data_IF_548781608215
#
_entry.id   IF_548781608215
#
_cell.length_a   1.000
_cell.length_b   1.000
_cell.length_c   1.000
_cell.angle_alpha   90.00
_cell.angle_beta   90.00
_cell.angle_gamma   90.00
#
_symmetry.space_group_name_H-M   'P 1'
#
loop_
_entity.id
_entity.type
_entity.pdbx_description
1 polymer ?
#
# COMPACT_ATOMS: atom_id res chain seq x y z
N UNK A 1 -28.34 -46.14 -9.36
CA UNK A 1 -27.59 -45.40 -8.28
C UNK A 1 -27.40 -44.33 -9.67
N UNK A 2 -27.47 -43.12 -8.65
CA UNK A 2 -27.28 -41.82 -9.32
C UNK A 2 -26.08 -41.25 -9.32
N UNK A 3 -25.51 -40.26 -10.40
CA UNK A 3 -24.61 -40.83 -11.20
C UNK A 3 -23.73 -39.24 -10.39
N UNK A 4 -22.85 -39.59 -9.75
CA UNK A 4 -22.41 -38.38 -9.18
C UNK A 4 -21.49 -37.12 -10.18
N UNK A 5 -22.36 -36.25 -9.58
CA UNK A 5 -22.10 -34.68 -10.10
C UNK A 5 -20.53 -34.85 -10.06
N UNK A 6 -19.52 -34.97 -11.20
CA UNK A 6 -18.70 -33.93 -11.36
C UNK A 6 -19.28 -32.41 -11.19
N UNK A 7 -18.76 -32.09 -9.94
CA UNK A 7 -18.13 -30.32 -9.79
C UNK A 7 -16.97 -30.03 -10.53
N UNK A 8 -17.50 -29.19 -11.47
CA UNK A 8 -16.64 -29.06 -12.68
C UNK A 8 -15.96 -27.56 -12.26
N UNK A 9 -14.59 -27.60 -11.98
CA UNK A 9 -14.36 -25.72 -11.74
C UNK A 9 -14.82 -24.94 -12.55
N UNK A 10 -15.12 -23.92 -12.05
CA UNK A 10 -15.23 -22.95 -13.39
C UNK A 10 -14.37 -22.65 -14.36
N UNK A 11 -14.20 -22.28 -15.65
CA UNK A 11 -13.32 -22.14 -16.30
C UNK A 11 -12.19 -21.00 -15.71
N UNK A 12 -10.70 -20.79 -16.13
CA UNK A 12 -10.77 -19.57 -15.40
C UNK A 12 -11.20 -18.30 -15.93
N UNK A 13 -11.30 -18.27 -17.22
CA UNK A 13 -12.58 -16.61 -17.69
C UNK A 13 -13.10 -16.41 -16.69
N UNK A 14 -14.68 -17.34 -16.16
CA UNK A 14 -15.72 -17.14 -15.34
C UNK A 14 -15.07 -16.41 -13.99
N UNK A 15 -14.44 -17.04 -13.28
CA UNK A 15 -13.56 -16.36 -12.55
C UNK A 15 -13.06 -15.08 -12.29
N UNK A 16 -11.89 -14.89 -13.48
CA UNK A 16 -11.42 -13.59 -13.90
C UNK A 16 -12.73 -12.76 -13.77
N UNK A 17 -13.89 -12.79 -14.33
CA UNK A 17 -14.91 -11.74 -14.83
C UNK A 17 -15.47 -11.23 -13.90
N UNK A 18 -15.19 -12.28 -13.05
CA UNK A 18 -16.69 -12.15 -11.16
C UNK A 18 -16.09 -11.57 -10.97
N UNK A 19 -14.63 -11.69 -10.77
CA UNK A 19 -13.13 -10.73 -9.69
C UNK A 19 -13.45 -9.38 -10.60
N UNK A 20 -13.25 -9.04 -11.84
CA UNK A 20 -13.24 -7.62 -12.80
C UNK A 20 -14.43 -7.00 -12.38
N UNK A 21 -15.74 -7.84 -12.57
CA UNK A 21 -17.10 -6.88 -12.36
C UNK A 21 -17.23 -6.29 -10.88
N UNK A 22 -15.97 -6.34 -10.06
CA UNK A 22 -16.42 -6.09 -8.75
C UNK A 22 -15.94 -4.46 -8.76
N UNK A 23 -16.74 -3.22 -8.22
CA UNK A 23 -16.03 -2.34 -8.07
C UNK A 23 -14.86 -1.65 -7.71
N UNK A 24 -14.13 -0.93 -8.44
CA UNK A 24 -12.80 -0.55 -8.53
C UNK A 24 -12.01 -2.01 -8.77
N UNK A 25 -12.25 -2.94 -9.44
CA UNK A 25 -11.25 -4.00 -9.73
C UNK A 25 -10.59 -3.55 -10.90
N UNK A 26 -11.16 -3.10 -11.83
CA UNK A 26 -10.40 -2.51 -13.18
C UNK A 26 -9.15 -1.83 -13.15
N UNK A 27 -9.06 -1.33 -11.88
CA UNK A 27 -7.23 -0.80 -12.01
C UNK A 27 -6.69 -1.28 -10.31
N UNK A 28 -5.72 -1.14 -10.86
CA UNK A 28 -4.91 -1.45 -9.89
C UNK A 28 -4.64 -0.83 -8.59
N UNK A 29 -5.04 -1.64 -7.20
CA UNK A 29 -4.82 -0.90 -5.93
C UNK A 29 -3.97 0.28 -5.72
N UNK A 30 -2.71 0.02 -6.23
CA UNK A 30 -1.69 0.55 -5.58
C UNK A 30 -0.61 1.83 -6.65
N UNK A 31 -1.32 1.53 -7.94
CA UNK A 31 -0.73 2.83 -8.73
C UNK A 31 -1.66 3.10 -9.98
N UNK A 32 -3.40 2.21 -9.68
CA UNK A 32 -4.45 3.29 -10.42
C UNK A 32 -4.00 2.69 -11.70
N UNK A 33 -3.49 2.30 -12.32
CA UNK A 33 -2.71 1.43 -13.53
C UNK A 33 -3.60 0.49 -14.08
N UNK A 34 -4.49 0.47 -15.16
CA UNK A 34 -5.77 -0.18 -15.60
C UNK A 34 -4.92 -1.88 -16.08
N UNK A 35 -6.21 -3.01 -15.64
CA UNK A 35 -5.57 -4.14 -14.79
C UNK A 35 -6.28 -5.51 -15.88
N UNK A 36 -7.45 -4.46 -16.55
CA UNK A 36 -8.40 -5.34 -17.48
C UNK A 36 -7.83 -6.69 -18.08
N UNK A 37 -6.66 -6.63 -18.72
CA UNK A 37 -5.79 -7.04 -19.84
C UNK A 37 -4.82 -8.10 -19.09
N UNK A 38 -4.70 -8.13 -17.76
CA UNK A 38 -3.82 -8.96 -17.15
C UNK A 38 -3.60 -8.38 -16.02
N UNK A 39 -4.88 -8.97 -15.25
CA UNK A 39 -4.73 -9.02 -13.51
C UNK A 39 -4.43 -10.11 -12.78
N UNK A 40 -3.32 -9.03 -11.95
CA UNK A 40 -3.04 -9.51 -10.84
C UNK A 40 -3.53 -9.57 -9.36
N UNK A 41 -3.65 -10.22 -8.39
CA UNK A 41 -4.68 -10.00 -7.26
C UNK A 41 -3.31 -10.33 -6.35
N UNK A 42 -3.64 -9.96 -4.71
CA UNK A 42 -3.61 -10.00 -3.55
C UNK A 42 -4.62 -10.51 -2.64
N UNK A 43 -4.31 -12.18 -2.29
CA UNK A 43 -5.38 -13.19 -1.49
C UNK A 43 -5.79 -12.34 -0.46
N UNK A 44 -4.89 -12.00 0.47
CA UNK A 44 -5.30 -11.59 1.93
C UNK A 44 -6.20 -10.62 1.79
N UNK A 45 -5.81 -9.57 0.87
CA UNK A 45 -6.19 -8.14 0.88
C UNK A 45 -7.62 -8.23 -0.10
N UNK A 46 -8.00 -9.20 -0.76
CA UNK A 46 -9.16 -9.10 -1.91
C UNK A 46 -8.75 -8.48 -3.37
N UNK A 47 -7.31 -7.71 -3.29
CA UNK A 47 -7.27 -6.53 -4.14
C UNK A 47 -6.60 -6.91 -5.52
N UNK A 48 -7.32 -6.40 -6.78
CA UNK A 48 -6.62 -6.38 -7.91
C UNK A 48 -5.65 -5.21 -8.16
N UNK A 49 -4.25 -5.90 -8.43
CA UNK A 49 -2.81 -5.10 -8.86
C UNK A 49 -2.45 -5.08 -10.18
N UNK A 50 -1.55 -4.52 -10.44
CA UNK A 50 -1.05 -5.04 -11.88
C UNK A 50 0.15 -5.88 -11.79
N UNK A 51 0.82 -6.35 -12.61
CA UNK A 51 1.95 -7.16 -12.63
C UNK A 51 3.19 -6.70 -12.14
N UNK A 52 3.61 -5.02 -11.84
CA UNK A 52 4.73 -4.05 -11.66
C UNK A 52 4.66 -4.51 -9.61
N UNK A 53 3.11 -4.02 -9.51
CA UNK A 53 2.90 -4.19 -8.09
C UNK A 53 2.79 -5.19 -7.31
N UNK A 54 2.11 -6.40 -8.25
CA UNK A 54 2.39 -7.87 -7.81
C UNK A 54 3.87 -8.33 -7.96
N UNK A 55 4.65 -7.68 -8.55
CA UNK A 55 6.28 -8.21 -8.05
C UNK A 55 6.45 -7.28 -6.78
N UNK A 56 6.29 -6.13 -6.29
CA UNK A 56 6.47 -6.16 -5.02
C UNK A 56 6.11 -6.72 -3.70
N UNK A 57 4.48 -6.69 -3.90
CA UNK A 57 3.54 -7.62 -3.21
C UNK A 57 4.65 -8.71 -2.94
N UNK A 58 5.13 -9.61 -3.59
CA UNK A 58 5.68 -11.11 -3.62
C UNK A 58 7.47 -10.99 -2.54
N UNK A 59 7.81 -9.76 -2.03
CA UNK A 59 8.63 -9.47 -1.43
C UNK A 59 8.17 -8.69 0.03
N UNK A 60 6.45 -8.93 0.40
CA UNK A 60 6.06 -9.12 1.78
C UNK A 60 5.99 -9.99 2.07
N UNK A 61 6.32 -11.06 1.78
CA UNK A 61 5.70 -12.91 2.11
C UNK A 61 4.41 -13.12 2.12
N UNK A 62 3.99 -14.22 1.97
CA UNK A 62 2.54 -14.76 1.51
C UNK A 62 1.80 -14.77 2.81
N UNK A 63 2.21 -14.55 4.02
CA UNK A 63 1.78 -14.16 5.42
C UNK A 63 0.97 -12.97 5.18
N UNK A 64 1.99 -11.80 4.32
CA UNK A 64 1.47 -10.54 3.94
C UNK A 64 0.58 -10.37 3.10
N UNK A 65 0.73 -10.66 2.02
CA UNK A 65 -0.06 -10.87 0.27
C UNK A 65 0.77 -12.23 -0.44
N UNK A 66 -0.55 -13.09 -0.46
CA UNK A 66 -0.31 -13.51 -1.42
C UNK A 66 -1.18 -13.47 -2.77
N UNK A 67 0.07 -13.53 -3.50
CA UNK A 67 0.04 -13.18 -4.92
C UNK A 67 -0.73 -13.97 -5.84
N UNK A 68 -1.60 -13.95 -6.93
CA UNK A 68 -2.03 -14.70 -7.95
C UNK A 68 -2.36 -13.94 -9.40
N UNK A 69 -1.86 -14.75 -10.14
CA UNK A 69 -2.16 -14.05 -11.57
C UNK A 69 -4.23 -14.39 -11.55
N UNK A 70 -4.59 -13.90 -12.27
CA UNK A 70 -6.23 -14.24 -12.62
C UNK A 70 -6.20 -15.31 -13.86
N UNK A 71 -5.18 -15.05 -14.66
CA UNK A 71 -4.86 -16.05 -15.98
C UNK A 71 -3.69 -17.33 -15.75
N UNK A 72 -2.86 -17.31 -14.96
CA UNK A 72 -1.67 -17.71 -15.17
C UNK A 72 -2.23 -19.16 -14.04
N UNK A 73 -2.71 -18.16 -13.26
CA UNK A 73 -3.14 -19.55 -11.62
C UNK A 73 -4.09 -19.95 -11.51
N UNK A 74 -4.42 -21.19 -11.22
CA UNK A 74 -5.67 -21.60 -10.67
C UNK A 74 -5.69 -21.17 -9.31
N UNK A 75 -7.22 -20.67 -9.03
CA UNK A 75 -7.59 -20.40 -7.76
C UNK A 75 -8.48 -21.32 -6.69
N UNK A 76 -7.86 -21.35 -5.77
CA UNK A 76 -8.77 -22.83 -4.54
C UNK A 76 -10.10 -21.78 -4.42
N UNK A 77 -11.03 -22.36 -4.28
CA UNK A 77 -12.48 -21.47 -3.21
C UNK A 77 -12.40 -20.98 -2.90
N UNK A 78 -11.61 -20.83 -1.24
CA UNK A 78 -11.11 -20.09 -0.03
C UNK A 78 -10.95 -18.67 -0.65
N UNK A 79 -9.38 -18.39 -1.43
CA UNK A 79 -9.09 -17.74 -2.58
C UNK A 79 -9.97 -16.54 -3.71
N UNK A 80 -10.57 -17.54 -3.90
CA UNK A 80 -12.13 -17.15 -4.75
C UNK A 80 -12.78 -16.22 -3.72
N UNK A 81 -13.54 -16.69 -2.98
CA UNK A 81 -14.12 -16.49 -1.63
C UNK A 81 -13.53 -15.07 -1.02
N UNK A 82 -12.29 -14.82 -0.70
CA UNK A 82 -11.19 -13.71 -0.10
C UNK A 82 -11.39 -12.55 -1.22
N UNK A 83 -11.37 -12.78 -2.92
CA UNK A 83 -11.37 -11.83 -3.77
C UNK A 83 -12.48 -11.42 -3.57
N UNK A 84 -13.99 -12.24 -3.84
CA UNK A 84 -15.09 -11.80 -4.10
C UNK A 84 -15.99 -10.89 -3.32
N UNK A 85 -15.38 -11.17 -1.74
CA UNK A 85 -16.21 -10.61 -0.37
C UNK A 85 -14.84 -9.17 0.04
N UNK A 86 -13.73 -9.25 -0.63
CA UNK A 86 -12.90 -8.33 -0.74
C UNK A 86 -13.71 -6.93 -1.50
N UNK A 87 -12.08 -6.55 -2.68
CA UNK A 87 -12.01 -5.48 -3.57
C UNK A 87 -11.79 -4.20 -3.31
N UNK A 88 -11.34 -3.88 -4.22
CA UNK A 88 -10.76 -2.55 -4.46
C UNK A 88 -11.38 -1.25 -3.68
N UNK A 89 -13.05 -1.53 -3.77
CA UNK A 89 -13.11 -0.50 -3.52
C UNK A 89 -13.91 -0.81 -2.11
N UNK A 90 -13.71 -1.93 -1.91
CA UNK A 90 -14.36 -2.31 -0.41
C UNK A 90 -12.60 -1.95 0.67
N UNK A 91 -11.44 -2.21 0.42
CA UNK A 91 -10.83 -1.85 0.86
C UNK A 91 -10.62 -0.40 1.19
N UNK A 92 -10.46 0.92 -0.28
CA UNK A 92 -10.73 1.50 -0.27
C UNK A 92 -11.45 2.86 0.81
N UNK A 93 -12.69 2.04 0.64
CA UNK A 93 -14.06 2.80 1.96
C UNK A 93 -13.79 2.28 3.80
N UNK A 94 -13.19 0.88 3.62
CA UNK A 94 -12.83 0.55 5.05
C UNK A 94 -11.11 1.62 4.98
N UNK A 95 -10.38 2.01 4.56
CA UNK A 95 -9.21 2.97 5.19
C UNK A 95 -9.77 4.28 5.23
N UNK A 96 -10.67 4.72 4.38
CA UNK A 96 -11.14 5.96 4.30
C UNK A 96 -12.62 6.29 5.42
N UNK A 97 -12.69 5.05 5.85
CA UNK A 97 -13.84 5.45 6.77
C UNK A 97 -13.89 6.49 8.21
N UNK A 98 -14.50 6.82 9.09
CA UNK A 98 -14.29 7.88 10.02
C UNK A 98 -13.64 6.99 10.99
N UNK A 99 -13.49 6.06 11.38
CA UNK A 99 -12.86 4.92 12.91
C UNK A 99 -11.10 4.80 11.92
N UNK A 100 -10.96 4.97 10.68
CA UNK A 100 -9.39 4.57 10.41
C UNK A 100 -8.88 5.88 9.68
N UNK A 101 -9.72 6.77 9.36
CA UNK A 101 -9.39 7.71 8.47
C UNK A 101 -7.92 8.16 7.60
N UNK A 102 -7.93 6.89 7.21
CA UNK A 102 -6.32 7.28 5.88
C UNK A 102 -7.31 7.24 4.67
N UNK A 103 -6.88 8.66 4.23
CA UNK A 103 -7.40 9.37 2.75
C UNK A 103 -6.65 8.51 1.43
N UNK A 104 -7.31 7.78 0.77
CA UNK A 104 -6.59 7.46 -0.32
C UNK A 104 -5.16 8.07 -0.80
N UNK A 105 -5.02 9.26 -0.51
CA UNK A 105 -3.35 9.93 -0.97
C UNK A 105 -2.20 9.52 0.01
N UNK A 106 -2.99 9.80 1.04
CA UNK A 106 -1.91 9.55 2.30
C UNK A 106 -1.79 8.05 2.09
N UNK A 107 -2.72 6.94 1.98
CA UNK A 107 -1.89 6.18 1.61
C UNK A 107 -1.09 5.38 0.51
N UNK A 108 -1.32 6.11 -0.86
CA UNK A 108 -0.37 6.63 -1.76
C UNK A 108 0.66 6.70 -1.62
N UNK A 109 1.02 7.25 -0.82
CA UNK A 109 2.28 8.09 -0.19
C UNK A 109 3.61 7.08 0.58
N UNK A 110 2.66 6.50 0.93
CA UNK A 110 3.47 5.09 1.72
C UNK A 110 4.07 4.24 0.55
N UNK A 111 5.48 3.44 0.45
CA UNK A 111 5.80 2.17 -0.25
C UNK A 111 5.04 1.28 0.07
N UNK A 112 4.84 0.40 -0.65
CA UNK A 112 4.06 -1.08 -0.86
C UNK A 112 4.75 -1.70 0.23
N UNK A 113 5.66 -1.44 0.84
CA UNK A 113 6.40 -2.50 1.73
C UNK A 113 5.20 -1.94 3.24
N UNK A 114 5.39 -0.35 3.13
CA UNK A 114 5.05 0.22 4.75
C UNK A 114 3.70 0.25 4.52
N UNK A 115 2.95 -0.02 3.37
CA UNK A 115 1.58 0.11 3.19
C UNK A 115 0.94 -1.00 4.14
N UNK A 116 1.28 -2.30 3.37
CA UNK A 116 0.49 -3.19 4.16
C UNK A 116 1.28 -4.29 5.71
N UNK A 117 1.90 -3.25 6.11
CA UNK A 117 2.59 -3.11 7.61
C UNK A 117 1.69 -2.20 8.49
N UNK A 118 0.78 -1.28 7.91
CA UNK A 118 0.45 -0.46 9.00
C UNK A 118 -0.71 -1.31 9.44
N UNK A 119 -1.43 -0.77 10.82
CA UNK A 119 -2.22 -1.19 11.71
C UNK A 119 -3.44 -1.61 10.81
N UNK A 120 -3.82 -0.92 10.04
CA UNK A 120 -4.99 -0.72 9.33
C UNK A 120 -4.80 -1.82 8.41
N UNK A 121 -4.25 -1.96 7.67
CA UNK A 121 -3.90 -2.95 6.79
C UNK A 121 -4.20 -4.28 7.09
N UNK A 122 -3.19 -4.73 8.18
CA UNK A 122 -3.31 -5.57 8.80
C UNK A 122 -4.99 -6.07 9.47
N UNK A 123 -5.33 -5.07 10.37
CA UNK A 123 -6.90 -5.40 10.55
C UNK A 123 -8.23 -5.67 9.59
N UNK A 124 -7.54 -4.79 8.11
CA UNK A 124 -8.74 -5.61 7.07
C UNK A 124 -8.39 -6.94 6.79
N UNK A 125 -7.08 -6.90 6.44
CA UNK A 125 -6.52 -8.41 6.44
C UNK A 125 -7.40 -9.95 7.15
N UNK A 126 -7.25 -9.25 8.97
CA UNK A 126 -7.71 -10.17 9.78
C UNK A 126 -9.20 -10.45 9.08
N UNK A 127 -9.92 -8.95 9.28
CA UNK A 127 -11.22 -9.09 9.33
C UNK A 127 -11.99 -9.88 7.46
N UNK A 128 -11.12 -9.57 7.30
CA UNK A 128 -11.43 -10.55 5.23
C UNK A 128 -11.60 -11.47 5.97
N UNK A 129 -10.15 -12.18 6.31
CA UNK A 129 -9.63 -13.71 6.63
C UNK A 129 -10.97 -14.26 7.60
N UNK A 130 -11.60 -13.71 8.80
CA UNK A 130 -12.56 -13.77 9.53
C UNK A 130 -13.87 -13.92 8.71
N UNK A 131 -14.08 -13.10 7.94
CA UNK A 131 -15.66 -13.11 6.82
C UNK A 131 -15.80 -14.11 6.11
N UNK A 132 -14.42 -14.73 5.64
CA UNK A 132 -14.28 -15.78 4.51
C UNK A 132 -14.47 -16.82 5.50
N UNK A 133 -13.75 -16.90 6.76
CA UNK A 133 -13.97 -18.46 7.70
C UNK A 133 -15.43 -18.08 8.36
N UNK A 134 -16.48 -17.19 8.20
CA UNK A 134 -17.33 -17.16 9.18
C UNK A 134 -17.08 -16.47 10.60
N UNK A 135 -16.40 -16.50 11.28
CA UNK A 135 -15.97 -15.92 11.94
C UNK A 135 -15.96 -14.75 13.10
N UNK A 136 -16.07 -14.40 13.76
CA UNK A 136 -16.35 -12.99 14.39
C UNK A 136 -15.60 -12.06 13.85
N UNK A 137 -15.86 -10.98 13.28
CA UNK A 137 -15.02 -9.83 12.85
C UNK A 137 -14.33 -9.09 13.91
N UNK A 138 -12.77 -9.21 13.57
CA UNK A 138 -12.06 -8.68 14.96
C UNK A 138 -12.22 -7.21 14.73
N UNK A 139 -12.20 -5.81 15.82
CA UNK A 139 -12.99 -4.80 15.74
C UNK A 139 -11.47 -3.78 16.39
N UNK A 140 -10.73 -4.42 16.74
CA UNK A 140 -9.72 -3.82 17.20
C UNK A 140 -7.80 -3.69 16.42
N UNK A 141 -7.58 -3.03 16.19
CA UNK A 141 -5.96 -3.28 16.16
C UNK A 141 -5.52 -4.21 17.14
N UNK A 142 -4.58 -5.04 16.23
CA UNK A 142 -3.59 -5.97 17.35
C UNK A 142 -2.59 -5.29 18.24
N UNK A 143 -2.37 -5.29 19.17
CA UNK A 143 -1.64 -4.80 20.21
C UNK A 143 0.41 -4.99 19.98
N UNK A 144 0.08 -6.09 19.00
CA UNK A 144 1.70 -6.69 19.07
C UNK A 144 1.60 -6.73 17.62
N UNK A 145 1.44 -6.11 16.83
CA UNK A 145 1.87 -5.71 15.18
C UNK A 145 3.53 -5.34 15.45
N UNK A 146 4.44 -5.99 15.37
CA UNK A 146 5.95 -6.02 15.36
C UNK A 146 6.26 -4.96 14.30
N UNK A 147 6.40 -3.80 14.15
CA UNK A 147 6.53 -2.53 13.31
C UNK A 147 7.80 -3.44 12.22
N UNK A 148 7.34 -2.94 11.17
CA UNK A 148 8.38 -4.10 9.85
C UNK A 148 9.74 -3.86 10.44
N UNK A 149 10.69 -4.79 10.18
CA UNK A 149 12.26 -4.73 10.37
C UNK A 149 12.10 -3.36 9.86
N UNK A 150 13.16 -2.34 9.61
CA UNK A 150 13.43 -1.53 9.71
C UNK A 150 13.84 -1.96 7.93
N UNK A 151 13.24 -1.14 6.68
CA UNK A 151 13.34 -1.39 5.16
C UNK A 151 15.16 -1.40 5.36
N UNK A 152 15.58 -2.48 4.91
CA UNK A 152 17.04 -2.34 4.77
C UNK A 152 17.66 -1.04 3.97
N UNK A 153 18.86 -0.63 4.86
CA UNK A 153 18.78 1.10 4.80
C UNK A 153 18.27 1.70 3.61
N UNK A 154 17.31 2.39 3.21
CA UNK A 154 16.61 2.14 1.87
C UNK A 154 18.12 2.84 0.81
N UNK A 155 18.35 1.65 -0.03
CA UNK A 155 19.13 2.31 -0.91
C UNK A 155 19.58 3.07 -1.26
N UNK A 156 20.26 3.84 -0.79
CA UNK A 156 20.83 5.45 -0.68
C UNK A 156 20.00 6.00 -1.67
N UNK A 157 19.20 6.70 -1.75
CA UNK A 157 18.50 7.08 -2.98
C UNK A 157 19.57 8.11 -3.30
N UNK A 158 19.70 7.89 -4.61
CA UNK A 158 20.94 8.68 -4.88
C UNK A 158 20.28 10.13 -4.98
N UNK A 159 21.15 11.01 -4.58
CA UNK A 159 20.51 12.60 -4.93
C UNK A 159 19.93 12.76 -5.92
N UNK A 160 18.16 13.16 -6.08
CA UNK A 160 18.27 13.52 -7.45
C UNK A 160 18.51 14.48 -7.64
N UNK A 161 19.38 15.24 -9.02
CA UNK A 161 19.56 16.39 -9.26
C UNK A 161 18.85 17.16 -10.03
N UNK A 162 19.29 18.24 -9.49
CA UNK A 162 17.91 19.39 -9.61
C UNK A 162 17.53 19.65 -11.06
N UNK A 163 18.40 19.27 -11.93
CA UNK A 163 17.64 18.96 -13.62
C UNK A 163 16.70 18.00 -13.65
N UNK A 164 17.02 17.01 -13.18
CA UNK A 164 15.86 15.22 -12.74
C UNK A 164 14.48 15.66 -12.46
N UNK A 165 14.41 16.70 -11.54
CA UNK A 165 13.35 17.17 -10.89
C UNK A 165 12.43 18.71 -11.50
N UNK A 166 11.11 18.14 -11.92
CA UNK A 166 10.69 19.07 -12.62
C UNK A 166 9.50 19.53 -11.64
N UNK A 167 9.30 18.64 -10.35
CA UNK A 167 8.05 18.62 -9.34
C UNK A 167 8.67 18.25 -8.36
N UNK A 168 7.65 18.07 -7.14
CA UNK A 168 8.00 17.89 -5.84
C UNK A 168 7.93 16.36 -5.85
N UNK A 169 8.49 15.34 -5.39
CA UNK A 169 8.61 14.36 -5.08
C UNK A 169 7.18 13.76 -4.33
N UNK A 170 7.12 14.59 -3.30
CA UNK A 170 5.86 14.47 -2.48
C UNK A 170 4.55 15.10 -3.13
N UNK A 171 4.22 16.48 -3.12
CA UNK A 171 3.08 16.64 -3.59
C UNK A 171 2.99 16.98 -5.37
N UNK A 172 3.89 17.15 -5.62
CA UNK A 172 3.84 16.97 -7.36
C UNK A 172 3.33 18.35 -7.86
N UNK A 173 3.95 19.70 -6.81
CA UNK A 173 3.78 20.74 -7.44
C UNK A 173 5.09 21.02 -8.14
N UNK A 174 4.65 22.10 -9.59
CA UNK A 174 6.07 21.84 -9.76
C UNK A 174 6.80 22.98 -10.03
N UNK A 175 8.18 22.52 -9.81
CA UNK A 175 9.29 23.54 -9.83
C UNK A 175 9.11 25.08 -10.56
N UNK A 176 9.28 26.11 -9.60
CA UNK A 176 9.48 27.39 -10.84
C UNK A 176 11.07 28.31 -9.80
N UNK A 177 10.21 29.54 -10.01
CA UNK A 177 11.11 30.77 -9.94
C UNK A 177 10.37 30.58 -8.30
N UNK A 178 9.18 30.79 -7.66
CA UNK A 178 8.57 30.84 -7.01
C UNK A 178 8.30 28.83 -5.88
N UNK A 179 8.46 28.38 -6.52
CA UNK A 179 8.23 26.99 -5.86
C UNK A 179 9.86 26.65 -6.14
N UNK A 180 10.61 26.56 -5.12
CA UNK A 180 11.96 26.04 -5.12
C UNK A 180 12.32 24.44 -4.76
N UNK A 181 13.56 24.76 -5.47
CA UNK A 181 13.98 22.66 -4.92
C UNK A 181 14.28 22.58 -3.82
N UNK A 182 13.82 21.74 -2.73
CA UNK A 182 14.93 21.50 -1.72
C UNK A 182 15.05 20.05 -1.56
N UNK A 183 16.04 19.38 -1.09
CA UNK A 183 16.45 17.86 -0.84
C UNK A 183 16.38 17.79 0.30
N UNK A 184 15.82 16.84 0.47
CA UNK A 184 15.58 15.70 2.13
C UNK A 184 16.85 15.48 2.48
N UNK A 185 17.77 15.69 3.36
CA UNK A 185 18.93 15.08 4.00
C UNK A 185 19.14 13.65 4.50
N UNK A 186 17.97 12.87 4.46
CA UNK A 186 17.71 11.48 5.48
C UNK A 186 17.29 10.71 3.94
N UNK A 187 16.35 11.33 3.05
CA UNK A 187 16.37 10.13 1.82
C UNK A 187 16.59 10.85 0.37
N UNK A 188 17.35 11.61 0.20
CA UNK A 188 17.57 12.53 -1.07
C UNK A 188 16.39 13.04 -1.97
N UNK A 189 14.94 12.94 -1.48
CA UNK A 189 14.15 13.07 -2.71
C UNK A 189 14.05 14.49 -2.75
N UNK A 190 14.17 15.30 -4.02
CA UNK A 190 13.78 17.11 -4.47
C UNK A 190 12.28 17.29 -3.81
N UNK A 191 11.96 18.08 -3.06
CA UNK A 191 10.54 18.56 -2.85
C UNK A 191 10.78 19.70 -2.27
N UNK A 192 9.66 20.25 -2.58
CA UNK A 192 9.38 22.15 -2.52
C UNK A 192 9.24 22.43 -0.84
N UNK A 193 9.09 23.63 -0.43
CA UNK A 193 9.10 24.20 0.85
C UNK A 193 7.92 23.43 2.03
N UNK A 194 6.99 23.20 1.80
CA UNK A 194 5.98 22.78 2.33
C UNK A 194 5.98 21.51 3.20
N UNK A 195 6.54 20.84 1.69
CA UNK A 195 6.90 19.15 1.94
C UNK A 195 8.17 18.84 2.73
N UNK A 196 9.38 20.26 2.99
CA UNK A 196 10.56 19.88 3.77
C UNK A 196 10.62 21.40 4.50
N UNK A 197 10.17 21.59 5.52
CA UNK A 197 9.96 22.94 5.85
C UNK A 197 10.67 22.93 7.31
N UNK A 198 11.67 24.37 6.97
CA UNK A 198 12.76 24.51 7.52
C UNK A 198 12.91 24.45 9.02
N UNK A 199 11.36 24.91 9.55
CA UNK A 199 10.96 24.89 11.00
C UNK A 199 11.34 23.66 11.79
N UNK A 200 11.13 22.82 10.94
CA UNK A 200 11.01 21.07 11.23
C UNK A 200 12.52 20.96 10.95
N UNK A 201 13.49 21.26 10.54
CA UNK A 201 15.03 20.63 10.42
C UNK A 201 15.26 20.11 11.63
N UNK A 202 16.16 19.18 11.95
CA UNK A 202 16.77 18.69 13.05
C UNK A 202 18.13 17.97 12.52
N UNK A 203 18.92 17.87 13.43
CA UNK A 203 20.37 16.97 13.46
C UNK A 203 19.76 15.19 12.98
N UNK A 204 20.50 15.01 11.86
CA UNK A 204 20.82 13.16 11.85
C UNK A 204 22.09 12.88 12.47
N UNK A 205 21.86 12.51 13.70
CA UNK A 205 23.48 12.37 14.01
C UNK A 205 23.63 10.35 13.91
N UNK A 206 22.40 10.32 13.32
CA UNK A 206 22.55 9.02 12.86
C UNK A 206 23.52 8.86 10.91
N UNK A 207 23.47 9.86 10.52
CA UNK A 207 24.09 9.98 8.95
C UNK A 207 25.35 10.97 9.55
N UNK A 208 25.68 11.30 10.39
CA UNK A 208 26.80 11.85 10.71
C UNK A 208 26.67 13.58 10.50
N UNK A 209 25.30 14.16 10.56
CA UNK A 209 24.91 15.19 10.67
C UNK A 209 24.47 15.85 11.67
N UNK A 210 25.56 16.88 12.64
CA UNK A 210 25.38 17.29 13.65
C UNK A 210 24.70 18.66 13.59
N UNK A 211 24.37 19.44 12.43
CA UNK A 211 23.81 20.15 12.18
C UNK A 211 22.19 20.12 11.50
N UNK A 212 21.27 21.18 12.34
CA UNK A 212 20.24 21.11 11.83
C UNK A 212 19.98 20.90 10.04
N UNK A 213 19.20 19.79 9.47
CA UNK A 213 19.06 19.24 8.04
C UNK A 213 17.76 19.46 7.64
N UNK A 214 17.25 19.78 6.50
CA UNK A 214 15.96 19.52 5.95
C UNK A 214 15.39 18.25 5.45
N UNK A 215 14.24 17.89 6.29
CA UNK A 215 13.84 15.97 6.32
C UNK A 215 12.62 16.50 5.77
N UNK A 216 12.16 15.60 4.78
CA UNK A 216 10.74 16.05 4.24
C UNK A 216 9.63 15.40 5.48
N UNK A 217 8.08 15.30 4.98
CA UNK A 217 7.27 14.81 5.77
C UNK A 217 7.15 13.21 5.85
N UNK A 218 7.95 12.99 5.49
CA UNK A 218 7.59 11.26 5.17
C UNK A 218 8.76 11.06 6.01
N UNK A 219 10.02 11.92 6.02
CA UNK A 219 11.21 11.00 6.84
C UNK A 219 10.84 11.83 8.27
N UNK A 220 9.95 12.61 8.25
CA UNK A 220 9.57 13.24 9.67
C UNK A 220 8.40 13.64 9.70
N UNK A 221 7.23 12.22 10.07
CA UNK A 221 5.69 12.90 9.60
C UNK A 221 5.32 13.86 10.94
N UNK A 222 4.21 14.71 10.89
CA UNK A 222 3.69 15.31 12.22
C UNK A 222 2.95 14.52 13.20
N UNK A 223 2.37 15.10 14.42
CA UNK A 223 1.68 13.96 15.17
C UNK A 223 0.17 14.30 14.05
N UNK A 224 -0.38 15.35 13.67
CA UNK A 224 -1.43 15.90 12.87
C UNK A 224 -1.69 14.95 12.01
N UNK A 225 -0.62 14.08 11.10
CA UNK A 225 -0.55 13.12 10.04
C UNK A 225 0.29 12.08 10.45
N UNK A 226 -0.01 11.85 11.47
CA UNK A 226 0.43 10.49 11.99
C UNK A 226 -1.54 9.72 12.05
N UNK A 227 -1.06 8.33 11.25
CA UNK A 227 -2.52 8.11 10.93
C UNK A 227 -2.77 7.41 12.74
N UNK A 228 -3.76 7.26 13.17
CA UNK A 228 -4.52 6.70 14.11
C UNK A 228 -3.83 4.99 14.76
N UNK A 229 -3.27 5.15 15.54
CA UNK A 229 -2.45 4.01 15.86
C UNK A 229 -0.97 4.00 16.00
N UNK A 230 0.03 4.77 15.30
CA UNK A 230 1.07 5.04 15.11
C UNK A 230 1.75 6.34 16.04
N UNK A 231 1.13 6.18 17.43
CA UNK A 231 1.62 7.01 18.85
C UNK A 231 2.86 6.71 19.15
N UNK A 232 3.48 5.55 19.28
CA UNK A 232 4.37 4.77 20.11
C UNK A 232 5.34 3.92 18.76
N UNK A 233 5.75 4.40 17.94
CA UNK A 233 6.87 3.99 17.22
C UNK A 233 7.93 4.63 17.02
#
# INVERSE_FOLDING_TARGET
GVAAFWAMSPPATIERDSVLSIPGNCHCFDCDTPCSADPWVSINHGTVICLQCAGCHRALGVHISFVRSLVLDQLKEREMQSLLRGGNQRLRKFLESSENAVPRHVWLELTIELRYQTPVADLYRRRLQALVAGDELPTSFAANIRPPPPPPPARTRVWTSDADADACELCRTSFSLFVRRHHCRKCGRCVCGDCAPMERAKPLPELGIMQPCRQCRLCKPTAARLMPGMGNL
#
